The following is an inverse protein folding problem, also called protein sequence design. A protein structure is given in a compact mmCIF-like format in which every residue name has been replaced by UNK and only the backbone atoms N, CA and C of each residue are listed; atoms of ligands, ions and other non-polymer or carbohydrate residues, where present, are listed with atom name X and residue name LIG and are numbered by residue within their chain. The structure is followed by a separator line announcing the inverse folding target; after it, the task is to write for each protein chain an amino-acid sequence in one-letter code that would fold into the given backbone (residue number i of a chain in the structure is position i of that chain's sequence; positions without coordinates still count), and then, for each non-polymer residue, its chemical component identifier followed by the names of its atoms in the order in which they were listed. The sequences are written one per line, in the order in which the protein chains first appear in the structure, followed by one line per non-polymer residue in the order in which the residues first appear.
data_IF_089362680321
#
_entry.id   IF_089362680321
#
_cell.length_a   1.000
_cell.length_b   1.000
_cell.length_c   1.000
_cell.angle_alpha   90.00
_cell.angle_beta   90.00
_cell.angle_gamma   90.00
#
_symmetry.space_group_name_H-M   'P 1'
#
loop_
_entity.id
_entity.type
_entity.pdbx_description
1 polymer ?
#
# COMPACT_ATOMS: atom_id res chain seq x y z
N UNK A 1 -54.62 43.26 -18.57
CA UNK A 1 -53.62 43.81 -17.63
C UNK A 1 -53.18 42.26 -16.70
N UNK A 2 -51.58 42.55 -16.46
CA UNK A 2 -51.44 40.95 -17.33
C UNK A 2 -50.98 40.67 -15.88
N UNK A 3 -50.91 39.15 -15.50
CA UNK A 3 -50.09 38.66 -14.97
C UNK A 3 -49.50 37.12 -15.01
N UNK A 4 -47.94 37.14 -15.87
CA UNK A 4 -48.14 35.73 -16.52
C UNK A 4 -46.84 35.45 -15.39
N UNK A 5 -46.22 36.27 -14.11
CA UNK A 5 -44.87 35.86 -13.71
C UNK A 5 -44.66 35.24 -12.99
N UNK A 6 -45.83 34.47 -12.40
CA UNK A 6 -45.69 33.32 -11.47
C UNK A 6 -45.88 32.24 -11.31
N UNK A 7 -46.13 31.35 -12.62
CA UNK A 7 -45.78 29.75 -12.96
C UNK A 7 -44.02 29.59 -13.21
N UNK A 8 -43.14 30.38 -13.66
CA UNK A 8 -42.03 30.61 -14.67
C UNK A 8 -41.34 30.32 -13.40
N UNK A 9 -41.57 30.85 -11.86
CA UNK A 9 -40.13 30.92 -10.68
C UNK A 9 -40.54 29.37 -9.98
N UNK A 10 -41.64 28.77 -9.69
CA UNK A 10 -41.94 27.31 -9.37
C UNK A 10 -41.34 26.13 -9.95
N UNK A 11 -41.29 26.46 -11.14
CA UNK A 11 -40.89 25.47 -12.04
C UNK A 11 -39.21 25.43 -11.89
N UNK A 12 -38.52 27.04 -11.88
CA UNK A 12 -36.80 26.80 -11.84
C UNK A 12 -36.45 26.47 -10.24
N UNK A 13 -37.10 26.58 -9.44
CA UNK A 13 -36.96 26.24 -8.65
C UNK A 13 -37.04 24.77 -7.71
N UNK A 14 -38.02 24.11 -8.98
CA UNK A 14 -37.89 22.26 -8.35
C UNK A 14 -36.81 21.85 -9.43
N UNK A 15 -36.07 22.32 -10.31
CA UNK A 15 -35.31 21.98 -11.35
C UNK A 15 -33.96 22.19 -10.47
N UNK A 16 -34.04 22.94 -9.84
CA UNK A 16 -32.46 23.19 -9.11
C UNK A 16 -32.76 22.64 -7.74
N UNK A 17 -33.30 22.15 -6.55
CA UNK A 17 -32.83 21.16 -6.08
C UNK A 17 -33.47 19.59 -6.55
N UNK A 18 -33.75 19.37 -7.71
CA UNK A 18 -33.68 18.15 -8.06
C UNK A 18 -31.99 17.79 -8.81
N UNK A 19 -31.37 18.76 -9.17
CA UNK A 19 -30.05 18.80 -9.56
C UNK A 19 -28.82 18.76 -8.25
N UNK A 20 -29.26 18.98 -7.28
CA UNK A 20 -28.54 18.99 -6.52
C UNK A 20 -28.47 17.74 -5.30
N UNK A 21 -28.99 17.21 -5.62
CA UNK A 21 -29.23 15.69 -5.20
C UNK A 21 -28.48 14.64 -5.77
N UNK A 22 -28.13 14.96 -7.34
CA UNK A 22 -27.49 14.02 -8.02
C UNK A 22 -26.01 13.95 -8.04
N UNK A 23 -25.52 14.86 -7.43
CA UNK A 23 -24.11 15.37 -7.50
C UNK A 23 -22.91 14.19 -6.32
N UNK A 24 -24.01 13.83 -5.46
CA UNK A 24 -23.40 13.11 -3.95
C UNK A 24 -23.07 11.68 -4.12
N UNK A 25 -23.13 10.70 -5.09
CA UNK A 25 -22.43 9.55 -5.03
C UNK A 25 -21.62 9.47 -5.71
N UNK A 26 -20.57 10.21 -6.59
CA UNK A 26 -19.01 9.22 -6.68
C UNK A 26 -18.90 8.85 -5.27
N UNK A 27 -18.83 7.75 -5.11
CA UNK A 27 -18.86 7.28 -3.75
C UNK A 27 -17.08 7.33 -3.59
N UNK A 28 -16.69 8.04 -2.79
CA UNK A 28 -15.22 7.59 -2.48
C UNK A 28 -15.23 6.34 -1.37
N UNK A 29 -14.64 4.98 -1.69
CA UNK A 29 -14.89 4.09 -0.91
C UNK A 29 -14.16 4.50 0.13
N UNK A 30 -15.44 4.25 1.37
CA UNK A 30 -14.70 4.55 2.71
C UNK A 30 -13.89 3.38 3.36
N UNK A 31 -12.88 3.26 4.13
CA UNK A 31 -12.13 1.97 4.46
C UNK A 31 -12.90 1.51 5.37
N UNK A 32 -14.25 1.79 5.37
CA UNK A 32 -15.26 0.88 6.68
C UNK A 32 -15.74 0.01 6.15
N UNK A 33 -15.83 -0.23 4.48
CA UNK A 33 -16.65 -1.26 3.77
C UNK A 33 -14.97 -2.59 3.37
N UNK A 34 -13.78 -1.56 3.81
CA UNK A 34 -12.84 -2.74 3.79
C UNK A 34 -12.83 -3.45 4.80
N UNK A 35 -12.88 -2.58 6.35
CA UNK A 35 -12.97 -3.17 7.44
C UNK A 35 -13.83 -4.19 8.04
N UNK A 36 -15.28 -4.01 7.44
CA UNK A 36 -16.34 -5.00 7.15
C UNK A 36 -16.12 -7.01 7.56
N UNK A 37 -14.89 -7.11 6.62
CA UNK A 37 -14.43 -8.67 6.61
C UNK A 37 -13.09 -8.59 6.87
N UNK A 38 -12.16 -7.26 6.93
CA UNK A 38 -11.05 -7.75 6.94
C UNK A 38 -10.36 -6.94 8.24
N UNK A 39 -11.20 -6.75 9.39
CA UNK A 39 -11.10 -6.52 11.08
C UNK A 39 -11.38 -7.80 12.06
N UNK A 40 -11.70 -8.53 11.20
CA UNK A 40 -11.79 -10.04 12.10
C UNK A 40 -10.83 -11.15 12.06
N UNK A 41 -10.12 -11.19 13.20
CA UNK A 41 -8.93 -11.87 13.17
C UNK A 41 -9.59 -13.09 12.58
N UNK A 42 -10.46 -14.34 12.71
CA UNK A 42 -10.15 -14.93 11.96
C UNK A 42 -10.57 -15.01 10.43
N UNK A 43 -10.60 -13.98 9.61
CA UNK A 43 -10.87 -13.88 8.41
C UNK A 43 -9.66 -13.89 7.46
N UNK A 44 -10.04 -14.96 6.11
CA UNK A 44 -9.04 -15.76 5.43
C UNK A 44 -9.19 -15.51 4.29
N UNK A 45 -8.20 -15.52 3.43
CA UNK A 45 -8.08 -15.53 1.84
C UNK A 45 -7.32 -16.06 1.71
N UNK A 46 -7.16 -16.99 0.20
CA UNK A 46 -6.30 -17.45 -0.64
C UNK A 46 -5.36 -16.74 -1.30
N UNK A 47 -4.47 -17.04 -1.40
CA UNK A 47 -3.68 -16.69 -2.46
C UNK A 47 -2.38 -17.59 -2.83
N UNK A 48 -2.39 -17.75 -3.94
CA UNK A 48 -1.66 -19.10 -4.96
C UNK A 48 -2.28 -19.94 -4.02
N UNK A 49 -3.26 -20.78 -3.91
CA UNK A 49 -3.55 -22.00 -3.36
C UNK A 49 -3.47 -21.92 -2.01
N UNK A 50 -2.69 -20.89 -1.49
CA UNK A 50 -2.42 -20.90 -0.07
C UNK A 50 -3.53 -20.45 0.86
N UNK A 51 -3.90 -20.33 1.89
CA UNK A 51 -4.76 -20.06 2.95
C UNK A 51 -4.03 -19.30 3.97
N UNK A 52 -4.20 -17.73 3.71
CA UNK A 52 -3.77 -16.45 4.38
C UNK A 52 -4.76 -16.15 5.36
N UNK A 53 -4.09 -15.52 6.50
CA UNK A 53 -5.09 -14.64 7.06
C UNK A 53 -4.92 -13.41 6.42
N UNK A 54 -6.37 -12.41 6.17
CA UNK A 54 -6.78 -11.28 6.02
C UNK A 54 -6.94 -9.83 7.09
N UNK A 55 -7.00 -10.76 7.71
CA UNK A 55 -6.37 -9.74 8.79
C UNK A 55 -5.74 -8.58 9.06
N UNK A 56 -6.67 -7.34 9.17
CA UNK A 56 -6.20 -6.00 9.42
C UNK A 56 -6.12 -5.51 10.77
N UNK A 57 -5.43 -5.21 11.53
CA UNK A 57 -5.36 -4.31 12.76
C UNK A 57 -5.67 -2.90 12.27
N UNK A 58 -6.51 -2.63 12.45
CA UNK A 58 -7.18 -0.58 12.36
C UNK A 58 -6.06 0.01 13.18
N UNK A 59 -5.84 -0.42 14.13
CA UNK A 59 -5.11 0.69 14.97
C UNK A 59 -3.40 0.63 14.72
N UNK A 60 -2.88 -0.36 14.15
CA UNK A 60 -1.57 -0.22 13.68
C UNK A 60 -1.81 0.37 12.33
N UNK A 61 -2.57 0.82 11.61
CA UNK A 61 -2.83 1.45 10.34
C UNK A 61 -2.82 2.74 10.57
N UNK A 62 -3.39 3.36 11.94
CA UNK A 62 -3.38 4.75 12.55
C UNK A 62 -2.14 5.02 13.26
N UNK A 63 -1.21 4.27 13.09
CA UNK A 63 0.09 4.90 13.70
C UNK A 63 0.77 4.56 12.39
N UNK A 64 0.64 4.16 11.09
CA UNK A 64 1.26 4.41 10.03
C UNK A 64 1.72 5.56 9.25
N UNK A 65 2.58 5.93 8.79
CA UNK A 65 2.79 7.14 8.14
C UNK A 65 2.04 7.36 7.18
N UNK A 66 1.22 6.17 6.51
CA UNK A 66 0.50 6.24 5.55
C UNK A 66 -1.05 6.49 6.54
N UNK A 67 -1.31 6.76 7.42
CA UNK A 67 -2.73 6.82 7.85
C UNK A 67 -3.61 7.60 7.49
N UNK A 68 -3.57 8.11 6.65
CA UNK A 68 -4.59 9.79 5.80
C UNK A 68 -4.53 8.61 4.49
N UNK A 69 -4.44 7.85 4.28
CA UNK A 69 -4.76 7.12 2.87
C UNK A 69 -5.78 5.76 2.83
N UNK A 70 -6.49 5.89 2.04
CA UNK A 70 -7.61 5.29 1.46
C UNK A 70 -6.95 3.85 1.65
N UNK A 71 -7.37 2.71 1.68
CA UNK A 71 -7.28 1.11 1.44
C UNK A 71 -6.85 0.76 0.16
N UNK A 72 -7.41 1.47 -1.00
CA UNK A 72 -7.69 1.36 -2.74
C UNK A 72 -6.26 2.16 -3.14
N UNK A 73 -5.78 3.20 -2.43
CA UNK A 73 -4.71 3.97 -1.96
C UNK A 73 -3.71 2.78 -2.45
N UNK A 74 -3.40 2.16 -1.88
CA UNK A 74 -2.22 0.91 -2.23
C UNK A 74 -3.06 0.19 -2.76
N UNK A 75 -3.76 -0.93 -2.64
CA UNK A 75 -4.77 -1.78 -2.93
C UNK A 75 -5.67 -0.89 -4.44
N UNK A 76 -4.74 -0.58 -5.39
CA UNK A 76 -5.33 0.16 -6.31
C UNK A 76 -6.22 -0.74 -7.47
N UNK A 77 -5.63 -2.10 -7.25
CA UNK A 77 -6.75 -2.81 -7.91
C UNK A 77 -7.88 -3.22 -8.17
N UNK A 78 -8.34 -2.81 -6.55
CA UNK A 78 -9.79 -2.41 -5.88
C UNK A 78 -9.99 -1.40 -6.46
N UNK A 79 -10.14 -0.69 -6.58
CA UNK A 79 -10.77 0.64 -7.13
C UNK A 79 -11.65 0.74 -8.37
N UNK A 80 -12.84 0.77 -7.67
CA UNK A 80 -13.90 0.48 -8.59
C UNK A 80 -14.52 -1.08 -8.78
N UNK A 81 -13.88 -1.97 -8.04
CA UNK A 81 -14.55 -3.05 -7.64
C UNK A 81 -15.43 -3.94 -6.99
N UNK A 82 -16.37 -4.52 -7.68
CA UNK A 82 -17.55 -5.06 -6.23
C UNK A 82 -16.89 -6.17 -5.20
N UNK A 83 -17.41 -5.91 -4.27
CA UNK A 83 -16.75 -6.54 -2.83
C UNK A 83 -18.08 -8.09 -2.76
N UNK A 84 -17.65 -8.82 -2.01
CA UNK A 84 -15.86 -9.51 -2.01
C UNK A 84 -15.09 -9.60 -2.74
N UNK A 85 -14.30 -9.08 -3.13
CA UNK A 85 -13.00 -9.53 -4.07
C UNK A 85 -12.40 -10.43 -4.75
N UNK A 86 -11.80 -10.82 -5.60
CA UNK A 86 -11.45 -12.20 -5.92
C UNK A 86 -9.86 -12.16 -5.41
N UNK A 87 -9.85 -13.45 -5.89
CA UNK A 87 -8.41 -14.05 -4.72
C UNK A 87 -6.94 -13.38 -5.79
N UNK A 88 -6.31 -13.56 -5.26
CA UNK A 88 -4.43 -13.36 -5.93
C UNK A 88 -4.65 -12.02 -6.57
N UNK A 89 -5.15 -10.96 -5.67
CA UNK A 89 -4.93 -9.22 -6.06
C UNK A 89 -3.50 -9.14 -6.24
N UNK A 90 -3.58 -8.17 -7.19
CA UNK A 90 -1.90 -7.65 -7.70
C UNK A 90 -0.75 -7.24 -6.27
N UNK A 91 0.29 -7.38 -6.27
CA UNK A 91 0.80 -6.46 -4.96
C UNK A 91 0.82 -5.02 -5.28
N UNK A 92 0.70 -4.41 -4.19
CA UNK A 92 0.79 -3.05 -3.76
C UNK A 92 2.13 -2.54 -4.68
N UNK A 93 2.01 -1.51 -5.26
CA UNK A 93 3.45 -0.68 -6.17
C UNK A 93 3.49 0.70 -4.75
N UNK A 94 4.39 0.63 -3.95
CA UNK A 94 4.99 1.89 -3.25
C UNK A 94 5.35 3.16 -4.91
N UNK A 95 5.87 2.67 -5.68
CA UNK A 95 6.56 3.35 -6.66
C UNK A 95 5.42 4.77 -7.45
N UNK A 96 4.42 4.34 -6.99
CA UNK A 96 3.20 5.00 -7.39
C UNK A 96 3.01 6.39 -7.23
N UNK A 97 3.77 6.46 -6.19
CA UNK A 97 3.98 7.58 -5.01
C UNK A 97 5.46 7.68 -4.59
N UNK A 98 6.02 7.25 -4.88
CA UNK A 98 7.30 6.94 -4.22
C UNK A 98 8.20 6.98 -5.53
N UNK A 99 8.47 7.48 -6.57
CA UNK A 99 8.80 7.44 -8.02
C UNK A 99 10.21 7.50 -7.60
N UNK A 100 11.10 7.93 -6.75
CA UNK A 100 12.33 8.59 -6.65
C UNK A 100 12.93 7.57 -6.19
N UNK A 101 12.24 7.28 -4.93
CA UNK A 101 12.66 5.98 -4.32
C UNK A 101 13.46 4.87 -5.00
N UNK A 102 11.75 4.69 -5.79
CA UNK A 102 11.50 3.56 -6.67
C UNK A 102 12.76 3.30 -7.98
N UNK A 103 13.00 4.49 -8.13
CA UNK A 103 14.45 4.57 -9.17
C UNK A 103 15.40 4.16 -8.73
N UNK A 104 15.82 4.99 -7.92
CA UNK A 104 16.64 4.78 -6.86
C UNK A 104 16.92 2.98 -6.19
N UNK A 105 15.98 2.55 -5.91
CA UNK A 105 16.23 1.13 -5.47
C UNK A 105 16.24 0.39 -6.90
N UNK A 106 15.29 0.40 -8.13
CA UNK A 106 15.83 -0.39 -8.96
C UNK A 106 16.83 -0.29 -9.47
N UNK A 107 17.97 0.43 -9.70
CA UNK A 107 19.44 0.48 -9.92
C UNK A 107 20.52 -0.26 -8.74
N UNK A 108 19.53 -0.28 -7.73
CA UNK A 108 20.51 -1.48 -6.84
C UNK A 108 20.69 -2.66 -6.87
N UNK A 109 21.42 -3.25 -5.99
CA UNK A 109 21.67 -4.66 -6.40
C UNK A 109 20.37 -5.79 -5.79
N UNK A 110 19.43 -4.65 -4.96
CA UNK A 110 18.32 -5.55 -4.54
C UNK A 110 17.25 -5.53 -5.95
N UNK A 111 17.28 -4.20 -6.35
CA UNK A 111 16.01 -3.87 -7.62
C UNK A 111 16.89 -4.95 -9.10
N UNK A 112 17.83 -4.76 -8.77
CA UNK A 112 18.80 -5.81 -10.33
C UNK A 112 18.47 -7.19 -9.79
N UNK A 113 18.16 -7.85 -8.78
CA UNK A 113 17.60 -9.00 -8.68
C UNK A 113 16.02 -8.87 -8.24
N UNK A 114 15.37 -8.38 -8.34
CA UNK A 114 13.76 -8.28 -8.89
C UNK A 114 14.17 -8.27 -10.29
N UNK A 115 14.52 -7.37 -10.85
CA UNK A 115 14.63 -7.37 -12.77
C UNK A 115 15.02 -8.90 -13.24
N UNK A 116 15.76 -9.64 -12.52
CA UNK A 116 16.18 -10.60 -12.52
C UNK A 116 15.43 -12.13 -12.31
N UNK A 117 13.95 -11.84 -11.94
CA UNK A 117 12.94 -12.66 -10.92
C UNK A 117 13.59 -12.90 -9.76
N UNK A 118 14.46 -12.86 -9.11
CA UNK A 118 14.76 -14.08 -8.18
C UNK A 118 14.76 -13.55 -6.71
N UNK A 119 13.56 -15.17 -6.17
CA UNK A 119 12.77 -14.69 -5.44
C UNK A 119 13.52 -14.71 -3.99
N UNK A 120 14.56 -14.35 -4.10
CA UNK A 120 14.96 -14.20 -2.43
C UNK A 120 15.01 -12.71 -2.23
N UNK A 121 14.71 -12.00 -3.95
CA UNK A 121 14.73 -10.46 -3.50
C UNK A 121 14.02 -9.58 -2.81
N UNK A 122 14.45 -9.07 -1.98
CA UNK A 122 13.88 -8.41 -0.84
C UNK A 122 12.70 -7.21 -1.89
N UNK A 123 11.87 -6.72 -1.39
CA UNK A 123 10.86 -5.41 -1.88
C UNK A 123 10.69 -4.29 -1.12
N UNK A 124 10.30 -3.65 -1.37
CA UNK A 124 9.56 -2.33 -0.13
C UNK A 124 9.23 -2.44 1.19
N UNK A 125 8.20 -3.48 0.99
CA UNK A 125 7.35 -3.94 2.08
C UNK A 125 8.28 -4.90 2.79
N UNK A 126 9.68 -5.64 3.27
CA UNK A 126 10.41 -6.67 3.43
C UNK A 126 11.39 -5.63 4.51
N UNK A 127 11.54 -4.92 4.12
CA UNK A 127 12.02 -3.23 4.76
C UNK A 127 11.00 -2.97 5.74
N UNK A 128 10.39 -1.97 5.16
CA UNK A 128 9.53 -0.85 6.00
C UNK A 128 8.41 -1.50 6.36
N UNK A 129 7.91 -2.86 6.02
CA UNK A 129 6.46 -3.48 6.52
C UNK A 129 5.71 -3.17 5.64
N UNK A 130 4.06 -3.40 5.93
CA UNK A 130 2.95 -3.16 5.34
C UNK A 130 1.97 -1.95 6.13
N UNK A 131 0.69 -2.99 7.17
CA UNK A 131 -0.17 -1.94 7.67
C UNK A 131 0.56 -0.90 8.68
N UNK A 132 1.84 -1.42 9.16
CA UNK A 132 2.42 -0.70 10.04
C UNK A 132 3.70 0.37 9.59
N UNK A 133 4.02 1.02 8.50
CA UNK A 133 4.90 1.79 8.09
C UNK A 133 5.52 2.74 8.88
N UNK A 134 6.62 3.00 9.25
CA UNK A 134 6.60 3.97 10.50
C UNK A 134 7.92 4.92 9.65
N UNK A 135 7.67 5.91 10.18
CA UNK A 135 9.38 7.17 9.18
C UNK A 135 10.71 6.13 9.59
N UNK A 136 11.88 6.43 8.95
CA UNK A 136 12.96 5.91 9.33
C UNK A 136 13.50 6.98 10.90
N UNK A 137 12.80 7.78 11.12
CA UNK A 137 13.19 8.50 12.13
C UNK A 137 13.11 8.18 13.06
N UNK A 138 11.49 7.30 13.13
CA UNK A 138 11.04 6.80 14.64
C UNK A 138 12.20 5.40 15.14
N UNK A 139 12.28 5.41 16.31
CA UNK A 139 13.39 4.26 16.99
C UNK A 139 12.83 2.84 16.94
N UNK A 140 11.13 2.93 16.69
CA UNK A 140 10.96 1.54 16.45
C UNK A 140 10.65 1.21 14.78
N UNK A 141 10.69 1.86 13.95
CA UNK A 141 10.86 1.28 12.83
C UNK A 141 11.99 0.44 12.32
N UNK A 142 11.66 -0.54 11.40
CA UNK A 142 12.57 -1.51 10.87
C UNK A 142 13.29 -0.72 10.01
N UNK A 143 13.31 0.60 9.32
CA UNK A 143 14.38 1.02 8.62
C UNK A 143 15.14 2.22 9.60
N UNK A 144 14.46 2.62 10.69
CA UNK A 144 15.40 3.43 11.57
C UNK A 144 17.56 3.07 11.87
N UNK A 145 18.08 3.97 12.04
CA UNK A 145 19.22 3.79 11.88
C UNK A 145 20.24 2.67 13.07
N UNK A 146 19.38 2.48 13.92
CA UNK A 146 19.40 1.77 15.36
C UNK A 146 19.11 0.42 15.15
N UNK A 147 18.03 -0.03 14.15
CA UNK A 147 17.47 -1.48 13.48
C UNK A 147 18.35 -1.50 11.93
N UNK A 148 18.71 -0.96 11.49
CA UNK A 148 19.24 -1.34 10.00
C UNK A 148 20.13 -2.94 10.31
N UNK A 149 21.10 -2.76 11.35
CA UNK A 149 21.49 -4.41 11.35
C UNK A 149 20.57 -5.40 11.33
N UNK A 150 19.21 -5.22 12.45
CA UNK A 150 18.56 -6.22 12.70
C UNK A 150 17.62 -6.58 11.37
N UNK A 151 17.25 -5.97 10.51
CA UNK A 151 16.90 -5.56 9.08
C UNK A 151 17.37 -6.14 8.33
N UNK A 152 18.75 -5.60 8.25
CA UNK A 152 19.32 -6.71 7.03
C UNK A 152 19.72 -8.03 7.36
N UNK A 153 19.85 -8.49 8.22
CA UNK A 153 19.97 -9.54 9.04
C UNK A 153 19.05 -10.31 9.01
N UNK A 154 17.72 -10.06 8.65
CA UNK A 154 16.48 -11.32 8.41
C UNK A 154 17.10 -12.24 7.68
N UNK A 155 17.62 -11.67 6.54
CA UNK A 155 18.17 -12.64 4.98
C UNK A 155 19.60 -12.41 5.29
N UNK A 156 20.41 -11.32 5.48
CA UNK A 156 22.49 -11.35 5.50
C UNK A 156 22.86 -11.54 7.02
N UNK A 157 22.01 -13.18 7.05
CA UNK A 157 22.95 -13.36 8.34
C UNK A 157 23.47 -14.63 7.94
N UNK A 158 24.57 -15.18 8.90
CA UNK A 158 25.07 -16.47 8.37
C UNK A 158 24.43 -17.51 8.55
N UNK A 159 24.93 -18.18 7.20
CA UNK A 159 24.08 -19.69 6.65
C UNK A 159 22.88 -19.39 6.47
N UNK A 160 22.00 -17.78 6.14
CA UNK A 160 21.38 -17.95 5.19
C UNK A 160 21.39 -18.00 3.95
N UNK A 161 20.56 -18.70 3.34
CA UNK A 161 20.46 -19.06 1.84
C UNK A 161 21.01 -17.89 1.15
N UNK A 162 20.36 -16.52 1.31
CA UNK A 162 21.10 -15.60 0.23
C UNK A 162 22.75 -15.52 0.43
N UNK A 163 22.79 -15.64 1.72
CA UNK A 163 24.90 -15.70 1.58
C UNK A 163 25.39 -17.15 1.12
N UNK A 164 24.91 -18.26 1.01
CA UNK A 164 25.34 -19.39 0.37
C UNK A 164 25.51 -19.42 -1.49
N UNK A 165 24.34 -19.06 -1.77
CA UNK A 165 24.23 -18.98 -2.78
C UNK A 165 24.56 -17.42 -3.99
N UNK A 166 24.51 -16.51 -3.48
CA UNK A 166 25.46 -15.13 -4.15
C UNK A 166 26.50 -15.08 -3.15
N UNK A 167 27.33 -14.80 -4.47
CA UNK A 167 29.08 -14.30 -4.30
C UNK A 167 28.63 -12.87 -4.32
N UNK A 168 28.71 -12.24 -3.15
CA UNK A 168 28.55 -10.90 -2.08
C UNK A 168 29.73 -10.65 -2.23
N UNK A 169 30.67 -9.96 -2.93
CA UNK A 169 32.31 -9.45 -2.31
C UNK A 169 32.38 -8.41 -1.78
N UNK A 170 32.47 -9.00 -0.65
CA UNK A 170 32.20 -7.70 1.01
C UNK A 170 33.82 -6.77 0.86
N UNK A 171 35.04 -7.64 -0.02
CA UNK A 171 36.12 -6.35 -0.23
C UNK A 171 35.14 -5.13 -1.09
N UNK A 172 35.26 -3.56 -0.66
CA UNK A 172 35.17 -2.66 -0.79
C UNK A 172 33.65 -2.29 -0.11
N UNK A 173 33.16 -2.81 0.96
CA UNK A 173 31.66 -2.66 1.20
C UNK A 173 31.50 -1.06 1.33
N UNK A 174 32.47 -0.40 2.04
CA UNK A 174 32.41 1.08 1.88
C UNK A 174 32.05 1.69 0.16
N UNK A 175 32.68 1.58 -0.60
CA UNK A 175 32.51 1.93 -2.10
C UNK A 175 30.89 1.52 -2.53
N UNK A 176 30.38 0.25 -2.26
CA UNK A 176 29.47 -0.51 -2.31
C UNK A 176 27.88 0.08 -1.54
N UNK A 177 28.17 1.12 -0.48
CA UNK A 177 27.35 1.52 0.30
C UNK A 177 27.35 2.82 0.14
N UNK A 178 28.03 2.71 -1.26
CA UNK A 178 28.32 5.12 -1.09
C UNK A 178 27.33 5.15 -2.61
N UNK A 179 26.50 4.54 -3.03
CA UNK A 179 25.59 4.93 -3.99
C UNK A 179 23.93 4.88 -3.66
#
# INVERSE_FOLDING_TARGET
MDKPTQFFFRSVLIVLFFALTFIGKILAQENADCFTCHEDKSATGKRKGKIISIFVDEKKLTHSVHQSLSCIACHSDLEGKEFPHDDDLKPVTCGNCHSDEQTEHSKSLHGKAIQRGDPLAPKCSDCHGNHEILSASNNNSPTSPLKIPFTCGKCHQEGAIVQQQKEIHQDHILENFSE
#
